data_IF_067471844686
#
_entry.id   IF_067471844686
#
_cell.length_a   1.000
_cell.length_b   1.000
_cell.length_c   1.000
_cell.angle_alpha   90.00
_cell.angle_beta   90.00
_cell.angle_gamma   90.00
#
_symmetry.space_group_name_H-M   'P 1'
#
loop_
_entity.id
_entity.type
_entity.pdbx_description
1 polymer ?
#
# COMPACT_ATOMS: atom_id res chain seq x y z
N UNK A 1 -22.27 -1.12 -7.94
CA UNK A 1 -20.94 -1.95 -7.21
C UNK A 1 -21.07 -3.11 -7.64
N UNK A 2 -19.42 -3.32 -8.03
CA UNK A 2 -18.92 -4.22 -8.09
C UNK A 2 -18.72 -4.76 -6.86
N UNK A 3 -19.19 -6.06 -6.56
CA UNK A 3 -19.00 -6.86 -5.25
C UNK A 3 -17.32 -7.45 -5.55
N UNK A 4 -16.39 -7.13 -4.59
CA UNK A 4 -15.24 -7.36 -4.60
C UNK A 4 -15.13 -8.99 -4.24
N UNK A 5 -14.46 -9.21 -4.18
CA UNK A 5 -14.01 -10.89 -4.32
C UNK A 5 -14.54 -11.96 -2.86
N UNK A 6 -15.14 -12.78 -3.43
CA UNK A 6 -15.62 -13.79 -2.03
C UNK A 6 -14.43 -14.91 -1.76
N UNK A 7 -13.54 -15.27 -1.21
CA UNK A 7 -12.60 -16.18 -0.71
C UNK A 7 -13.08 -17.13 0.38
N UNK A 8 -13.62 -17.95 0.39
CA UNK A 8 -14.23 -19.08 1.32
C UNK A 8 -13.69 -20.22 1.06
N UNK A 9 -13.94 -21.19 2.50
CA UNK A 9 -13.62 -22.58 2.20
C UNK A 9 -12.37 -22.90 1.17
N UNK A 10 -11.29 -22.48 1.68
CA UNK A 10 -10.04 -22.94 1.12
C UNK A 10 -9.13 -23.50 2.26
N UNK A 11 -8.59 -24.45 2.21
CA UNK A 11 -7.45 -24.61 2.53
C UNK A 11 -6.07 -23.94 2.21
N UNK A 12 -5.20 -23.77 2.97
CA UNK A 12 -3.97 -23.06 2.70
C UNK A 12 -3.04 -23.70 3.70
N UNK A 13 -1.66 -24.34 3.44
CA UNK A 13 -0.68 -25.18 4.47
C UNK A 13 0.66 -24.87 3.43
N UNK A 14 1.36 -24.58 4.34
CA UNK A 14 2.86 -24.24 4.00
C UNK A 14 3.07 -23.92 2.89
N UNK A 15 3.00 -22.59 2.58
CA UNK A 15 3.27 -21.69 1.67
C UNK A 15 4.01 -20.80 2.21
N UNK A 16 3.83 -19.44 1.05
CA UNK A 16 5.47 -18.55 1.42
C UNK A 16 4.32 -17.49 1.75
N UNK A 17 2.86 -17.65 2.20
CA UNK A 17 1.84 -16.89 2.53
C UNK A 17 0.58 -16.94 2.10
N UNK A 18 -0.56 -16.69 2.95
CA UNK A 18 -2.08 -16.50 3.30
C UNK A 18 -2.93 -16.23 1.96
N UNK A 19 -3.74 -15.48 2.57
CA UNK A 19 -4.45 -14.61 1.84
C UNK A 19 -4.07 -13.11 1.23
N UNK A 20 -3.86 -12.27 0.24
CA UNK A 20 -3.19 -11.15 0.23
C UNK A 20 -4.22 -10.52 -0.31
N UNK A 21 -4.90 -9.85 -0.31
CA UNK A 21 -5.85 -8.10 -1.22
C UNK A 21 -4.97 -7.26 -1.19
N UNK A 22 -5.00 -6.67 -2.44
CA UNK A 22 -3.98 -5.38 -2.76
C UNK A 22 -5.24 -4.78 -4.07
N UNK A 23 -5.14 -3.47 -3.70
CA UNK A 23 -6.47 -2.27 -4.64
C UNK A 23 -7.83 -2.83 -4.72
N UNK A 24 -8.11 -3.41 -3.32
CA UNK A 24 -9.77 -3.86 -4.01
C UNK A 24 -10.48 -3.10 -2.44
N UNK A 25 -11.41 -2.38 -2.63
CA UNK A 25 -12.15 -1.45 -1.60
C UNK A 25 -13.74 -2.70 -0.89
N UNK A 26 -13.51 -3.86 -1.24
CA UNK A 26 -15.46 -4.76 -1.24
C UNK A 26 -14.59 -6.08 -1.30
N UNK A 27 -14.94 -7.08 -0.51
CA UNK A 27 -15.03 -8.54 -0.72
C UNK A 27 -15.18 -8.90 0.86
N UNK A 28 -15.33 -10.27 0.92
CA UNK A 28 -15.42 -11.61 1.86
C UNK A 28 -14.66 -12.43 2.06
N UNK A 29 -13.67 -12.35 3.29
CA UNK A 29 -12.84 -13.33 3.18
C UNK A 29 -13.63 -14.39 4.55
N UNK A 30 -13.45 -15.65 4.19
CA UNK A 30 -14.77 -16.15 5.12
C UNK A 30 -14.09 -18.21 5.09
N UNK A 31 -14.67 -18.73 6.37
CA UNK A 31 -14.58 -20.07 6.17
C UNK A 31 -12.99 -20.71 6.00
N UNK A 32 -12.01 -19.84 5.78
CA UNK A 32 -10.82 -20.87 5.49
C UNK A 32 -10.29 -20.74 6.05
N UNK A 33 -8.86 -22.28 5.99
CA UNK A 33 -7.81 -22.62 6.69
C UNK A 33 -6.56 -22.72 6.93
N UNK A 34 -6.06 -21.41 7.60
CA UNK A 34 -4.42 -21.47 6.75
C UNK A 34 -3.61 -21.70 7.92
N UNK A 35 -2.61 -22.50 7.39
CA UNK A 35 -1.96 -22.97 8.49
C UNK A 35 -0.39 -23.20 8.09
N UNK A 36 0.66 -22.69 8.52
CA UNK A 36 2.26 -22.69 8.40
C UNK A 36 2.62 -22.07 7.26
N UNK A 37 1.94 -20.41 7.01
CA UNK A 37 1.99 -19.10 5.91
C UNK A 37 3.20 -18.44 7.03
N UNK A 38 3.53 -17.94 5.51
CA UNK A 38 4.30 -16.60 6.25
C UNK A 38 3.98 -15.74 7.22
N UNK A 39 2.24 -15.41 6.67
CA UNK A 39 1.03 -14.73 6.90
C UNK A 39 0.08 -15.36 6.91
N UNK A 40 -1.05 -15.19 7.81
CA UNK A 40 -2.48 -15.27 7.41
C UNK A 40 -3.31 -14.46 6.57
N UNK A 41 -3.90 -13.38 7.02
CA UNK A 41 -4.98 -12.59 6.09
C UNK A 41 -3.70 -11.33 6.03
N UNK A 42 -3.46 -11.05 4.80
CA UNK A 42 -3.32 -9.61 4.86
C UNK A 42 -3.97 -8.52 3.91
N UNK A 43 -4.77 -7.37 3.97
CA UNK A 43 -6.07 -6.79 3.29
C UNK A 43 -4.79 -5.38 3.29
N UNK A 44 -5.39 -4.88 1.97
CA UNK A 44 -4.55 -3.42 1.87
C UNK A 44 -5.43 -2.27 3.02
N UNK A 45 -5.07 -1.00 3.36
CA UNK A 45 -5.98 -0.46 4.01
C UNK A 45 -7.13 -0.06 4.09
N UNK A 46 -7.43 0.34 2.09
CA UNK A 46 -8.83 0.58 1.53
C UNK A 46 -10.02 -0.59 1.81
N UNK A 47 -9.75 -1.71 1.70
CA UNK A 47 -10.21 -2.71 2.15
C UNK A 47 -11.82 -2.76 3.24
N UNK A 48 -12.67 -2.25 2.40
CA UNK A 48 -14.04 -2.12 3.29
C UNK A 48 -15.02 -3.40 2.99
N UNK A 49 -14.56 -4.21 3.65
CA UNK A 49 -15.08 -6.06 3.49
C UNK A 49 -15.29 -6.62 4.92
N UNK A 50 -15.45 -8.40 4.83
CA UNK A 50 -15.72 -8.94 6.17
C UNK A 50 -14.78 -9.85 6.29
N UNK A 51 -14.19 -10.04 7.41
CA UNK A 51 -13.50 -10.88 7.43
C UNK A 51 -13.64 -12.16 8.38
N UNK A 52 -14.21 -13.47 8.51
CA UNK A 52 -14.87 -13.55 9.74
C UNK A 52 -14.87 -15.31 9.91
N UNK A 53 -14.60 -16.13 10.70
CA UNK A 53 -15.14 -17.66 10.20
C UNK A 53 -13.68 -18.52 10.07
N UNK A 54 -12.54 -17.60 10.02
CA UNK A 54 -11.18 -18.17 9.61
C UNK A 54 -10.61 -18.73 10.75
N UNK A 55 -10.13 -20.00 10.41
CA UNK A 55 -8.77 -20.89 11.00
C UNK A 55 -7.28 -20.07 10.93
N UNK A 56 -6.80 -19.60 11.54
CA UNK A 56 -5.30 -19.37 11.10
C UNK A 56 -4.20 -19.68 12.01
N UNK A 57 -3.66 -20.54 12.08
CA UNK A 57 -2.62 -21.29 12.56
C UNK A 57 -0.96 -20.89 12.38
N UNK A 58 -0.08 -21.08 13.43
CA UNK A 58 1.18 -20.95 13.20
C UNK A 58 1.57 -20.37 12.17
N UNK A 59 1.40 -19.81 11.70
CA UNK A 59 1.73 -18.21 10.87
C UNK A 59 3.11 -17.63 11.57
N UNK A 60 3.89 -17.40 10.49
CA UNK A 60 5.31 -16.34 11.49
C UNK A 60 5.20 -15.11 11.71
N UNK A 61 4.43 -14.11 10.74
CA UNK A 61 4.01 -13.15 10.87
C UNK A 61 2.65 -13.16 11.54
N UNK A 62 1.89 -11.98 11.23
CA UNK A 62 0.84 -11.98 12.14
C UNK A 62 -0.49 -12.69 11.18
N UNK A 63 -1.81 -12.83 12.14
CA UNK A 63 -2.74 -13.81 11.63
C UNK A 63 -3.84 -13.15 10.28
N UNK A 64 -3.89 -11.97 11.30
CA UNK A 64 -4.49 -10.56 9.88
C UNK A 64 -3.95 -9.65 10.47
N UNK A 65 -3.43 -8.77 9.32
CA UNK A 65 -3.07 -7.57 8.87
C UNK A 65 -3.47 -6.80 8.16
N UNK A 66 -3.09 -5.62 8.35
CA UNK A 66 -3.28 -4.22 7.36
C UNK A 66 -2.40 -3.54 7.33
N UNK A 67 -2.04 -4.07 5.01
CA UNK A 67 -0.85 -4.08 4.18
C UNK A 67 -0.22 -2.62 4.62
N UNK A 68 0.84 -2.51 5.25
CA UNK A 68 1.58 -1.30 5.15
C UNK A 68 2.20 -1.00 4.71
N UNK A 69 1.73 0.30 3.51
CA UNK A 69 2.73 0.59 2.13
C UNK A 69 3.66 1.82 2.87
N UNK A 70 5.08 1.84 2.57
CA UNK A 70 6.30 2.56 2.81
C UNK A 70 6.21 3.17 0.92
N UNK A 71 5.70 4.61 1.29
CA UNK A 71 6.12 4.63 0.50
C UNK A 71 7.51 5.32 -0.32
N UNK A 72 8.49 4.83 0.81
CA UNK A 72 10.06 4.58 0.29
C UNK A 72 10.02 3.22 -0.32
N UNK A 73 9.41 2.35 -0.06
CA UNK A 73 9.56 0.92 -0.82
C UNK A 73 8.95 0.93 -2.29
N UNK A 74 7.38 1.39 -1.96
CA UNK A 74 6.47 1.62 -2.84
C UNK A 74 6.78 2.23 -4.29
N UNK A 75 7.04 3.49 -4.01
CA UNK A 75 7.84 3.59 -5.15
C UNK A 75 9.38 4.05 -5.26
N UNK A 76 10.10 3.12 -4.65
CA UNK A 76 11.91 3.04 -4.56
C UNK A 76 11.69 4.63 -4.44
N UNK A 77 11.89 5.34 -3.29
CA UNK A 77 11.86 6.50 -2.70
C UNK A 77 13.41 6.08 -1.68
N UNK A 78 14.71 6.62 -2.41
CA UNK A 78 15.56 6.78 -1.64
C UNK A 78 14.83 7.38 0.78
N UNK A 79 15.70 6.32 1.02
CA UNK A 79 15.19 6.32 2.43
C UNK A 79 16.00 8.15 3.44
N UNK A 80 16.88 8.65 2.92
CA UNK A 80 17.51 9.50 3.06
C UNK A 80 16.59 10.94 2.99
N UNK A 81 15.59 10.76 1.75
CA UNK A 81 14.66 12.12 1.50
C UNK A 81 13.66 12.58 2.41
N UNK A 82 13.24 13.73 2.81
CA UNK A 82 12.88 13.86 3.98
C UNK A 82 11.11 13.90 3.59
N UNK A 83 10.49 12.83 5.20
CA UNK A 83 9.10 13.02 5.10
C UNK A 83 8.42 13.78 4.54
N UNK A 84 8.34 14.94 4.92
CA UNK A 84 7.81 16.43 4.66
C UNK A 84 7.55 16.75 3.35
N UNK A 85 8.85 16.53 2.57
CA UNK A 85 9.39 16.66 1.15
C UNK A 85 7.92 15.62 0.51
N UNK A 86 8.50 14.72 0.76
CA UNK A 86 7.53 13.43 0.26
C UNK A 86 6.09 13.98 0.62
N UNK A 87 5.66 14.26 2.02
CA UNK A 87 4.16 14.64 1.96
C UNK A 87 3.86 15.66 1.38
N UNK A 88 4.79 17.18 1.00
CA UNK A 88 4.35 18.30 0.38
C UNK A 88 3.76 17.70 -0.99
N UNK A 89 4.42 16.71 -1.76
CA UNK A 89 4.79 16.14 -3.17
C UNK A 89 3.17 15.97 -3.42
N UNK A 90 2.92 14.71 -1.89
CA UNK A 90 1.92 14.26 -2.01
C UNK A 90 0.51 15.26 -2.11
N UNK A 91 0.78 15.98 -0.66
CA UNK A 91 -0.67 17.06 -0.86
C UNK A 91 -0.79 17.81 -2.30
N UNK A 92 0.43 18.34 -2.87
CA UNK A 92 0.23 18.97 -3.92
C UNK A 92 -0.13 18.35 -5.19
N UNK A 93 0.36 17.40 -5.67
CA UNK A 93 -0.26 16.28 -6.28
C UNK A 93 -2.23 16.05 -6.23
N UNK A 94 -2.42 15.79 -5.19
CA UNK A 94 -3.65 15.33 -4.66
C UNK A 94 -4.51 16.74 -5.09
N UNK A 95 -4.03 17.96 -5.09
CA UNK A 95 -4.94 19.34 -4.84
C UNK A 95 -4.54 19.78 -6.36
N UNK A 96 -3.96 18.92 -7.25
CA UNK A 96 -3.49 19.48 -8.66
C UNK A 96 -4.25 18.72 -9.79
N UNK A 97 -4.32 19.31 -11.30
CA UNK A 97 -5.46 18.52 -11.81
C UNK A 97 -3.87 17.46 -12.48
N UNK A 98 -4.42 16.03 -13.14
CA UNK A 98 -3.37 15.29 -13.86
C UNK A 98 -2.91 15.62 -14.63
N UNK A 99 -2.80 17.24 -15.60
CA UNK A 99 -1.72 17.66 -16.36
C UNK A 99 -0.62 18.55 -15.74
N UNK A 100 -0.89 18.87 -14.70
CA UNK A 100 0.49 20.18 -14.03
C UNK A 100 1.33 18.47 -13.01
N UNK A 101 0.62 17.25 -12.76
CA UNK A 101 1.65 16.23 -12.24
C UNK A 101 2.71 15.98 -12.66
N UNK A 102 3.37 15.88 -13.70
CA UNK A 102 4.69 16.08 -14.29
C UNK A 102 5.03 16.99 -14.40
N UNK A 103 5.02 18.33 -14.13
CA UNK A 103 5.71 19.76 -13.95
C UNK A 103 6.28 19.26 -12.76
N UNK A 104 4.66 19.68 -11.62
CA UNK A 104 5.06 19.02 -9.94
C UNK A 104 6.21 18.33 -9.32
N UNK A 105 6.12 17.05 -10.11
CA UNK A 105 7.02 15.72 -9.60
C UNK A 105 8.66 16.42 -10.53
N UNK A 106 8.52 17.17 -11.66
CA UNK A 106 9.78 17.53 -11.78
C UNK A 106 10.42 18.92 -11.40
N UNK A 107 9.91 19.99 -10.75
CA UNK A 107 10.08 20.67 -9.37
C UNK A 107 10.73 20.05 -8.00
N UNK A 108 10.11 18.61 -7.76
CA UNK A 108 9.83 18.16 -6.70
C UNK A 108 11.60 17.83 -5.89
N UNK A 109 11.54 17.36 -4.95
CA UNK A 109 12.76 16.96 -4.43
C UNK A 109 12.96 15.75 -4.69
N UNK A 110 12.13 14.88 -5.02
CA UNK A 110 12.75 13.36 -6.37
C UNK A 110 13.09 13.91 -7.80
N UNK A 111 13.49 14.72 -7.98
CA UNK A 111 14.09 15.36 -9.71
C UNK A 111 15.38 15.26 -8.94
N UNK A 112 15.92 14.90 -7.68
CA UNK A 112 17.70 14.86 -7.64
C UNK A 112 18.09 13.93 -7.43
N UNK A 113 16.85 12.85 -6.67
CA UNK A 113 16.99 11.25 -7.00
C UNK A 113 17.97 10.61 -8.47
N UNK A 114 18.89 10.23 -8.07
CA UNK A 114 19.28 9.64 -9.51
C UNK A 114 18.87 8.68 -10.19
N UNK A 115 17.81 7.63 -9.64
CA UNK A 115 16.55 6.76 -10.40
C UNK A 115 15.41 7.77 -10.54
N UNK A 116 15.17 9.07 -10.53
CA UNK A 116 14.09 9.66 -10.71
C UNK A 116 13.18 9.83 -12.05
N UNK A 117 13.41 9.11 -13.03
CA UNK A 117 12.82 9.17 -14.20
C UNK A 117 11.81 7.70 -13.74
N UNK A 118 12.14 6.66 -13.18
CA UNK A 118 11.62 5.62 -12.85
C UNK A 118 10.92 5.77 -11.64
N UNK A 119 11.31 6.21 -10.49
CA UNK A 119 9.81 6.85 -9.48
C UNK A 119 8.89 7.71 -10.10
N UNK A 120 9.30 8.55 -10.92
CA UNK A 120 8.48 9.74 -11.34
C UNK A 120 7.23 9.37 -12.23
N UNK A 121 7.67 7.91 -13.19
CA UNK A 121 6.83 7.02 -13.57
C UNK A 121 6.11 6.52 -12.90
N UNK A 122 6.37 5.82 -11.62
CA UNK A 122 5.41 4.94 -10.79
C UNK A 122 4.64 5.93 -10.09
N UNK A 123 4.87 6.90 -10.11
CA UNK A 123 3.90 8.15 -9.20
C UNK A 123 3.09 8.58 -9.86
N UNK A 124 3.12 8.52 -11.28
CA UNK A 124 2.62 9.27 -12.37
C UNK A 124 1.28 8.26 -12.79
N UNK A 125 2.28 7.47 -12.90
CA UNK A 125 1.25 6.00 -13.34
C UNK A 125 0.40 5.68 -12.37
N UNK A 126 0.46 5.62 -10.89
CA UNK A 126 -0.83 5.44 -10.06
C UNK A 126 -1.38 6.77 -9.95
N UNK A 127 -1.37 7.99 -9.83
CA UNK A 127 -2.15 8.85 -10.21
C UNK A 127 -3.31 8.60 -11.50
N UNK A 128 -2.51 8.43 -12.37
CA UNK A 128 -3.40 8.24 -14.05
C UNK A 128 -4.36 6.97 -13.43
N UNK A 129 -3.75 5.78 -12.77
CA UNK A 129 -4.51 4.84 -12.34
C UNK A 129 -6.48 4.87 -11.59
N UNK A 130 -5.39 5.57 -10.43
CA UNK A 130 -6.29 5.31 -9.16
C UNK A 130 -6.59 7.03 -8.99
N UNK A 131 -6.12 8.32 -9.49
CA UNK A 131 -6.64 9.33 -8.99
C UNK A 131 -5.69 10.42 -8.29
N UNK A 132 -5.79 11.29 -7.94
CA UNK A 132 -5.34 12.07 -6.63
C UNK A 132 -5.67 11.35 -5.36
N UNK A 133 -5.03 10.04 -4.96
CA UNK A 133 -5.25 9.72 -4.10
C UNK A 133 -3.99 9.59 -2.79
N UNK A 134 -2.86 10.30 -3.05
CA UNK A 134 -1.67 9.60 -2.83
C UNK A 134 -1.39 9.96 -1.09
N UNK A 135 -2.30 10.84 -0.48
CA UNK A 135 -2.26 11.33 0.70
C UNK A 135 -3.22 10.49 1.43
N UNK A 136 -4.64 10.25 0.90
CA UNK A 136 -5.53 8.95 1.46
C UNK A 136 -4.77 7.77 1.77
N UNK A 137 -3.78 7.22 1.14
CA UNK A 137 -3.46 5.87 0.58
C UNK A 137 -1.99 5.89 1.55
N UNK A 138 -0.92 6.80 1.29
CA UNK A 138 0.05 6.52 1.98
C UNK A 138 0.23 8.00 3.39
N UNK A 139 -0.84 8.81 3.55
CA UNK A 139 -0.52 9.92 4.12
C UNK A 139 -0.70 8.74 5.62
N UNK A 140 -1.52 8.44 6.36
CA UNK A 140 -1.11 7.40 7.48
C UNK A 140 -0.08 6.85 7.81
N UNK A 141 0.36 6.80 6.75
CA UNK A 141 2.31 5.81 6.67
C UNK A 141 3.49 7.31 6.42
N UNK A 142 3.39 7.75 6.26
CA UNK A 142 4.16 9.47 6.07
C UNK A 142 4.19 9.96 7.50
N UNK A 143 3.44 9.90 8.43
CA UNK A 143 2.98 10.45 9.64
C UNK A 143 4.00 9.22 11.30
N UNK A 144 3.74 8.04 10.46
CA UNK A 144 4.27 6.90 11.40
C UNK A 144 5.65 6.45 11.20
N UNK A 145 5.98 6.88 9.64
CA UNK A 145 7.64 6.40 9.62
C UNK A 145 9.10 7.74 10.53
N UNK A 146 7.97 9.68 10.86
CA UNK A 146 8.73 10.05 11.25
C UNK A 146 9.35 9.86 12.99
N UNK A 147 8.68 8.79 13.44
CA UNK A 147 8.94 7.62 14.96
C UNK A 147 9.53 6.78 14.51
N UNK A 148 10.29 6.53 13.52
CA UNK A 148 11.07 5.31 13.41
C UNK A 148 12.67 5.65 13.87
N UNK A 149 13.11 4.73 14.98
CA UNK A 149 14.50 5.33 15.54
C UNK A 149 15.20 5.05 14.31
N UNK A 150 16.03 6.07 13.96
CA UNK A 150 17.13 6.46 12.88
C UNK A 150 17.85 5.68 13.11
N UNK A 151 18.85 5.03 11.72
CA UNK A 151 19.73 3.52 11.95
C UNK A 151 21.53 4.19 12.92
#
# INVERSE_FOLDING_TARGET
MNKGPKIYGNTIHDCGGGIKIEGISDGEIYSNNIDRCIFGIKVDPTFEGEIFDNRIQAVQEDAISIIKYNPYEYFGIPQNINLNEIRALFEQLDQSSIIKHEEIIKESALSKIEQFTSIAERILNFTKEYGPVLTAYFGPYLHNLGNLPQP
#
